data_IF_629885956722
#
_entry.id   IF_629885956722
#
_cell.length_a   1.000
_cell.length_b   1.000
_cell.length_c   1.000
_cell.angle_alpha   90.00
_cell.angle_beta   90.00
_cell.angle_gamma   90.00
#
_symmetry.space_group_name_H-M   'P 1'
#
loop_
_entity.id
_entity.type
_entity.pdbx_description
1 polymer ?
#
# COMPACT_ATOMS: atom_id res chain seq x y z
N UNK A 1 1.75 9.63 -6.58
CA UNK A 1 2.48 8.96 -6.99
C UNK A 1 3.57 9.15 -6.35
N UNK A 2 5.05 9.93 -7.18
CA UNK A 2 6.33 10.41 -6.79
C UNK A 2 6.70 10.68 -5.46
N UNK A 3 5.76 10.81 -3.98
CA UNK A 3 6.35 11.27 -3.18
C UNK A 3 6.81 9.79 -2.13
N UNK A 4 5.54 9.27 -2.24
CA UNK A 4 5.29 7.66 -2.11
C UNK A 4 6.28 6.76 -2.16
N UNK A 5 6.92 6.70 -3.48
CA UNK A 5 7.93 5.75 -4.16
C UNK A 5 9.34 6.19 -3.78
N UNK A 6 9.62 7.73 -3.75
CA UNK A 6 10.75 8.33 -2.92
C UNK A 6 10.70 7.94 -1.72
N UNK A 7 9.86 8.34 -0.65
CA UNK A 7 10.24 7.66 0.54
C UNK A 7 10.32 6.22 1.06
N UNK A 8 9.56 5.61 0.21
CA UNK A 8 9.60 3.64 -0.29
C UNK A 8 11.25 3.29 -0.54
N UNK A 9 11.37 4.21 -1.29
CA UNK A 9 13.07 3.71 -1.44
C UNK A 9 14.18 4.27 -0.48
N UNK A 10 13.91 5.62 -0.09
CA UNK A 10 14.50 5.64 1.00
C UNK A 10 14.50 4.34 1.98
N UNK A 11 13.51 4.03 2.73
CA UNK A 11 13.24 3.06 3.71
C UNK A 11 13.44 2.08 3.09
N UNK A 12 13.74 1.64 2.38
CA UNK A 12 14.33 0.13 1.71
C UNK A 12 15.61 0.10 1.83
N UNK A 13 16.27 0.92 0.82
CA UNK A 13 17.90 1.19 1.16
C UNK A 13 18.23 1.59 2.46
N UNK A 14 17.20 2.13 3.61
CA UNK A 14 17.78 1.74 5.21
C UNK A 14 17.85 0.38 5.61
N UNK A 15 16.59 -0.64 5.03
CA UNK A 15 16.39 -1.68 5.39
C UNK A 15 17.48 -2.49 5.43
N UNK A 16 17.87 -2.42 4.02
CA UNK A 16 18.93 -3.41 3.44
C UNK A 16 20.03 -3.79 4.67
N UNK A 17 20.76 -2.16 4.99
CA UNK A 17 21.81 -2.53 6.03
C UNK A 17 21.13 -3.23 7.49
N UNK A 18 20.18 -3.34 7.83
CA UNK A 18 19.89 -4.40 8.82
C UNK A 18 19.95 -5.44 7.82
N UNK A 19 19.37 -6.04 6.82
CA UNK A 19 19.59 -7.64 6.62
C UNK A 19 21.24 -8.10 6.60
N UNK A 20 21.83 -7.06 6.28
CA UNK A 20 23.69 -7.20 6.44
C UNK A 20 24.36 -7.54 7.24
N UNK A 21 23.82 -6.65 8.92
CA UNK A 21 23.98 -6.80 9.89
C UNK A 21 23.46 -7.83 10.44
N UNK A 22 22.40 -8.07 10.29
CA UNK A 22 22.00 -9.66 10.59
C UNK A 22 22.60 -10.68 10.17
N UNK A 23 23.47 -10.80 9.21
CA UNK A 23 24.42 -11.62 8.87
C UNK A 23 25.88 -12.09 9.69
N UNK A 24 25.74 -11.10 10.76
CA UNK A 24 26.99 -11.16 11.85
C UNK A 24 26.50 -11.64 12.98
N UNK A 25 25.12 -11.98 13.17
CA UNK A 25 24.70 -11.64 14.08
C UNK A 25 24.46 -13.33 14.81
N UNK A 26 24.84 -14.27 13.63
CA UNK A 26 25.25 -15.58 13.81
C UNK A 26 26.57 -15.79 14.84
N UNK A 27 27.52 -15.04 14.50
CA UNK A 27 29.01 -15.38 15.53
C UNK A 27 28.66 -16.11 16.56
N UNK A 28 29.05 -16.79 16.82
CA UNK A 28 28.84 -17.59 17.92
C UNK A 28 27.98 -18.45 18.83
N UNK A 29 27.16 -18.64 17.81
CA UNK A 29 25.99 -19.72 17.99
C UNK A 29 26.23 -21.21 17.45
N UNK A 30 25.09 -22.06 17.60
CA UNK A 30 25.53 -23.00 17.26
C UNK A 30 25.00 -23.23 15.81
N UNK A 31 25.45 -24.27 14.77
CA UNK A 31 25.38 -24.16 13.20
C UNK A 31 23.95 -24.42 13.30
N UNK A 32 22.89 -24.60 13.99
CA UNK A 32 21.93 -24.80 13.25
C UNK A 32 21.10 -23.51 13.31
N UNK A 33 21.39 -23.05 14.20
CA UNK A 33 21.05 -21.66 15.14
C UNK A 33 21.74 -20.37 13.55
N UNK A 34 22.91 -20.50 13.06
CA UNK A 34 23.26 -20.04 12.28
C UNK A 34 22.91 -20.17 10.45
N UNK A 35 22.49 -21.12 10.16
CA UNK A 35 21.91 -21.89 9.39
C UNK A 35 20.40 -20.87 8.86
N UNK A 36 19.38 -20.74 10.24
CA UNK A 36 18.33 -20.16 10.59
C UNK A 36 18.42 -18.79 10.10
N UNK A 37 19.78 -18.21 10.45
CA UNK A 37 19.92 -16.73 10.88
C UNK A 37 19.88 -15.94 9.54
N UNK A 38 21.04 -17.17 8.59
CA UNK A 38 21.69 -16.75 7.16
C UNK A 38 20.87 -17.16 5.82
N UNK A 39 19.80 -17.85 6.69
CA UNK A 39 18.24 -17.99 5.44
C UNK A 39 17.28 -17.36 5.81
N UNK A 40 17.39 -16.69 6.45
CA UNK A 40 16.13 -15.58 7.10
C UNK A 40 16.72 -14.09 6.39
N UNK A 41 18.28 -13.98 6.95
CA UNK A 41 19.15 -13.13 6.14
C UNK A 41 18.68 -12.79 5.01
N UNK A 42 19.24 -14.20 3.90
CA UNK A 42 19.44 -14.19 2.20
C UNK A 42 18.03 -13.84 1.78
N UNK A 43 16.58 -14.63 2.93
CA UNK A 43 15.53 -14.61 2.40
C UNK A 43 14.96 -12.80 2.20
N UNK A 44 15.02 -12.13 3.01
CA UNK A 44 14.78 -11.03 3.13
C UNK A 44 15.31 -9.74 2.52
N UNK A 45 16.67 -10.14 2.54
CA UNK A 45 17.59 -9.24 1.42
C UNK A 45 17.48 -9.22 0.03
N UNK A 46 17.07 -10.80 -0.73
CA UNK A 46 16.45 -11.00 -1.61
C UNK A 46 15.10 -10.01 -1.88
N UNK A 47 14.11 -9.98 -1.11
CA UNK A 47 13.09 -9.83 -1.44
C UNK A 47 12.91 -8.37 -1.29
N UNK A 48 13.74 -7.59 -0.76
CA UNK A 48 13.81 -6.10 -0.41
C UNK A 48 14.81 -5.67 -1.60
N UNK A 49 15.59 -6.37 -2.35
CA UNK A 49 16.53 -6.37 -3.68
C UNK A 49 15.61 -6.22 -4.96
N UNK A 50 14.86 -7.29 -4.71
CA UNK A 50 13.71 -7.46 -5.64
C UNK A 50 12.77 -6.00 -6.46
N UNK A 51 11.79 -5.27 -4.54
CA UNK A 51 11.36 -4.54 -4.21
C UNK A 51 12.07 -2.92 -4.57
N UNK A 52 13.45 -3.11 -4.54
CA UNK A 52 14.16 -2.33 -4.59
C UNK A 52 14.33 -1.66 -5.87
N UNK A 53 14.60 -2.97 -7.16
CA UNK A 53 14.49 -2.82 -8.39
C UNK A 53 13.63 -1.98 -8.87
N UNK A 54 12.13 -2.60 -8.86
CA UNK A 54 10.95 -2.69 -9.06
C UNK A 54 10.64 -1.13 -9.20
N UNK A 55 11.01 -0.68 -7.69
CA UNK A 55 10.79 0.90 -7.14
C UNK A 55 11.60 1.79 -7.81
N UNK A 56 12.98 1.54 -8.28
CA UNK A 56 13.54 2.30 -8.95
C UNK A 56 13.26 2.42 -10.46
N UNK A 57 12.71 1.40 -11.10
CA UNK A 57 11.91 1.11 -12.04
C UNK A 57 11.15 1.95 -12.49
N UNK A 58 10.29 1.77 -11.73
CA UNK A 58 8.74 2.75 -11.09
C UNK A 58 9.39 4.29 -11.03
N UNK A 59 10.33 4.73 -10.40
CA UNK A 59 11.03 6.62 -10.20
C UNK A 59 11.53 6.58 -11.17
N UNK A 60 12.00 6.12 -12.37
CA UNK A 60 12.62 6.28 -13.69
C UNK A 60 11.85 6.86 -14.03
N UNK A 61 10.79 6.09 -14.55
CA UNK A 61 9.87 6.78 -15.43
C UNK A 61 8.98 8.01 -15.00
N UNK A 62 8.81 7.74 -13.38
CA UNK A 62 8.62 9.09 -12.88
C UNK A 62 9.06 10.87 -13.22
N UNK A 63 10.32 10.09 -13.29
CA UNK A 63 11.39 11.29 -13.32
C UNK A 63 11.36 11.65 -14.72
N UNK A 64 10.89 10.82 -15.78
CA UNK A 64 11.27 10.97 -17.14
C UNK A 64 9.61 12.03 -17.33
N UNK A 65 8.51 11.21 -16.71
CA UNK A 65 7.34 12.13 -17.04
C UNK A 65 7.09 13.29 -16.51
N UNK A 66 7.81 13.80 -15.47
CA UNK A 66 8.35 14.98 -14.61
C UNK A 66 9.18 15.69 -15.70
N UNK A 67 10.38 15.16 -16.08
CA UNK A 67 11.18 16.15 -16.97
C UNK A 67 10.53 16.56 -18.34
N UNK A 68 9.48 15.92 -19.13
CA UNK A 68 9.14 15.74 -20.13
C UNK A 68 7.66 16.66 -19.94
N UNK A 69 7.33 16.60 -18.97
CA UNK A 69 5.38 17.18 -18.47
C UNK A 69 4.79 15.98 -19.47
N UNK A 70 5.31 14.38 -19.79
CA UNK A 70 4.50 13.71 -20.18
C UNK A 70 3.64 12.73 -19.71
N UNK A 71 2.77 13.06 -19.28
CA UNK A 71 1.62 11.84 -18.39
C UNK A 71 0.97 10.88 -18.52
N UNK A 72 0.71 10.84 -19.90
CA UNK A 72 0.41 10.04 -21.33
C UNK A 72 0.16 8.57 -20.33
N UNK A 73 0.93 7.84 -19.66
CA UNK A 73 1.48 6.93 -19.48
C UNK A 73 0.97 6.46 -17.95
N UNK A 74 0.27 7.45 -17.14
CA UNK A 74 0.12 7.17 -15.76
C UNK A 74 -1.36 7.64 -15.49
N UNK A 75 -2.14 6.62 -15.33
CA UNK A 75 -3.27 6.28 -14.70
C UNK A 75 -4.06 6.33 -13.15
N UNK A 76 -5.54 6.90 -12.92
CA UNK A 76 -5.53 7.33 -11.48
C UNK A 76 -6.86 7.01 -11.53
N UNK A 77 -7.36 6.98 -9.96
CA UNK A 77 -8.68 7.04 -9.60
C UNK A 77 -8.61 8.40 -8.72
N UNK A 78 -9.79 9.33 -8.62
CA UNK A 78 -9.52 10.07 -7.38
C UNK A 78 -10.78 10.08 -6.74
N UNK A 79 -10.79 9.48 -5.64
CA UNK A 79 -12.22 9.56 -4.80
C UNK A 79 -12.32 10.82 -3.88
N UNK A 80 -12.92 12.24 -4.52
CA UNK A 80 -13.19 13.24 -3.67
C UNK A 80 -14.52 12.89 -2.59
N UNK A 81 -14.08 13.61 -1.02
CA UNK A 81 -14.62 13.03 0.07
C UNK A 81 -15.16 14.34 -0.18
N UNK A 82 -16.49 14.52 0.88
CA UNK A 82 -16.95 15.38 1.69
C UNK A 82 -16.97 16.86 2.25
N UNK A 83 -15.35 16.51 3.12
CA UNK A 83 -14.53 16.59 4.28
C UNK A 83 -13.56 15.48 4.50
N UNK A 84 -12.46 16.24 4.95
CA UNK A 84 -11.22 16.11 4.74
C UNK A 84 -11.70 14.01 5.46
N UNK A 85 -10.57 13.55 5.26
CA UNK A 85 -10.12 12.08 5.25
C UNK A 85 -9.27 11.75 6.70
N UNK A 86 -10.25 11.28 8.17
CA UNK A 86 -9.77 10.75 9.22
C UNK A 86 -8.10 10.24 9.04
N UNK A 87 -8.11 9.42 7.97
CA UNK A 87 -6.64 8.64 7.51
C UNK A 87 -6.21 9.77 6.53
N UNK A 88 -4.67 9.88 6.75
CA UNK A 88 -4.09 10.34 5.78
C UNK A 88 -2.69 9.80 5.40
N UNK A 89 -2.11 9.48 4.08
CA UNK A 89 -1.05 8.67 4.04
C UNK A 89 -0.67 8.40 2.80
N UNK A 90 0.46 8.24 2.31
CA UNK A 90 1.12 8.35 1.12
C UNK A 90 2.37 6.94 0.91
N UNK A 91 1.64 5.80 0.51
CA UNK A 91 2.34 4.64 0.04
C UNK A 91 1.75 3.86 -1.47
N UNK A 92 3.28 3.36 -1.67
CA UNK A 92 3.52 2.66 -2.71
C UNK A 92 3.06 1.10 -2.35
N UNK A 93 1.75 0.17 -2.84
CA UNK A 93 1.70 -0.78 -2.70
C UNK A 93 1.50 -1.98 -3.71
N UNK A 94 2.05 -3.07 -3.49
CA UNK A 94 1.43 -4.68 -4.27
C UNK A 94 0.16 -5.08 -3.72
N UNK A 95 -0.79 -4.73 -4.15
CA UNK A 95 -1.69 -5.35 -3.19
C UNK A 95 -1.93 -6.72 -4.04
N UNK A 96 -2.31 -8.08 -2.91
CA UNK A 96 -2.06 -9.25 -2.76
C UNK A 96 -3.45 -9.67 -2.94
N UNK A 97 -4.64 -8.99 -2.18
CA UNK A 97 -5.77 -9.08 -2.03
C UNK A 97 -6.93 -8.27 -2.57
N UNK A 98 -8.09 -8.50 -3.24
CA UNK A 98 -9.13 -7.64 -3.34
C UNK A 98 -10.05 -7.28 -2.65
N UNK A 99 -11.22 -6.31 -3.10
CA UNK A 99 -12.22 -6.09 -2.39
C UNK A 99 -13.17 -6.80 -1.59
N UNK A 100 -13.04 -8.06 -1.85
CA UNK A 100 -13.47 -9.67 -1.67
C UNK A 100 -12.63 -9.77 -0.28
N UNK A 101 -11.50 -9.77 -0.19
CA UNK A 101 -10.27 -10.21 0.32
C UNK A 101 -9.89 -11.87 -0.44
N UNK A 102 -10.41 -12.28 -1.67
CA UNK A 102 -9.61 -13.01 -2.27
C UNK A 102 -8.05 -12.73 -3.31
N UNK A 103 -7.62 -13.17 -3.58
CA UNK A 103 -6.32 -12.80 -4.04
C UNK A 103 -6.00 -12.27 -5.34
N UNK A 104 -5.37 -10.84 -5.23
CA UNK A 104 -5.41 -10.28 -6.18
C UNK A 104 -4.65 -10.42 -7.37
N UNK A 105 -3.26 -10.61 -6.39
CA UNK A 105 -2.32 -11.54 -7.64
C UNK A 105 -1.40 -11.89 -7.26
N UNK A 106 -0.24 -12.51 -7.43
CA UNK A 106 0.78 -13.46 -6.94
C UNK A 106 1.62 -12.63 -7.05
N UNK A 107 2.33 -12.53 -6.02
CA UNK A 107 4.05 -11.91 -5.68
C UNK A 107 4.83 -13.40 -6.08
N UNK A 108 6.01 -13.28 -6.38
CA UNK A 108 6.79 -14.19 -6.88
C UNK A 108 8.31 -13.68 -6.73
N UNK A 109 9.27 -14.60 -5.97
CA UNK A 109 10.72 -13.79 -5.64
C UNK A 109 11.59 -14.08 -7.30
N UNK A 110 10.81 -14.04 -8.38
CA UNK A 110 11.18 -14.42 -9.62
C UNK A 110 12.02 -13.09 -10.15
N UNK A 111 13.55 -12.55 -10.49
CA UNK A 111 13.70 -11.48 -11.21
C UNK A 111 13.61 -10.75 -12.44
N UNK A 112 12.54 -9.74 -12.62
CA UNK A 112 12.07 -9.33 -13.53
C UNK A 112 10.80 -10.14 -14.24
N UNK A 113 10.10 -10.69 -12.97
CA UNK A 113 8.67 -11.02 -12.94
C UNK A 113 7.96 -9.84 -12.17
N UNK A 114 7.96 -8.81 -12.13
CA UNK A 114 7.59 -6.92 -11.25
C UNK A 114 5.90 -7.48 -11.29
N UNK A 115 5.41 -7.45 -10.50
CA UNK A 115 3.56 -7.53 -9.87
C UNK A 115 3.53 -6.08 -10.39
N UNK A 116 2.30 -5.73 -10.16
CA UNK A 116 1.52 -5.23 -10.81
C UNK A 116 1.45 -3.76 -9.38
N UNK A 117 1.77 -2.31 -9.03
CA UNK A 117 2.09 -1.81 -8.34
C UNK A 117 1.06 -0.51 -8.26
N UNK A 118 -0.08 0.07 -7.03
CA UNK A 118 -0.53 1.43 -7.19
C UNK A 118 0.12 1.74 -5.76
N UNK A 119 0.04 3.30 -6.20
CA UNK A 119 0.05 4.18 -5.11
C UNK A 119 -1.09 4.64 -4.39
N UNK A 120 -0.90 4.69 -3.02
CA UNK A 120 -2.35 5.27 -2.57
C UNK A 120 -1.82 6.76 -1.92
N UNK A 121 -2.47 7.64 -2.41
CA UNK A 121 -2.71 9.06 -1.57
C UNK A 121 -3.65 9.47 -1.00
N UNK A 122 -3.80 9.80 0.12
CA UNK A 122 -4.80 10.39 0.69
C UNK A 122 -4.19 11.93 1.64
N UNK A 123 -5.19 12.87 1.57
CA UNK A 123 -4.96 14.20 1.70
C UNK A 123 -5.89 15.42 1.72
N UNK A 124 -6.45 16.39 2.20
CA UNK A 124 -7.13 17.35 1.97
C UNK A 124 -6.83 18.39 1.35
N UNK A 125 -7.67 19.37 0.64
CA UNK A 125 -7.27 20.48 0.19
C UNK A 125 -9.00 20.99 0.22
N UNK A 126 -8.61 22.51 0.41
CA UNK A 126 -10.45 23.18 0.44
C UNK A 126 -11.51 22.92 0.95
N UNK A 127 -11.25 22.18 2.22
CA UNK A 127 -12.18 21.38 3.54
C UNK A 127 -13.12 20.25 2.30
N UNK A 128 -12.17 20.04 1.18
CA UNK A 128 -12.69 18.48 0.73
C UNK A 128 -11.56 17.34 1.47
N UNK A 129 -11.42 16.09 1.49
CA UNK A 129 -10.98 14.60 1.34
C UNK A 129 -10.66 14.55 -0.30
N UNK A 130 -9.44 13.75 -0.32
CA UNK A 130 -9.08 13.33 -1.56
C UNK A 130 -8.32 11.71 -1.05
N UNK A 131 -8.84 10.50 -1.85
CA UNK A 131 -7.87 9.53 -1.82
C UNK A 131 -7.73 9.20 -3.37
N UNK A 132 -6.42 8.98 -3.88
CA UNK A 132 -6.16 8.75 -4.82
C UNK A 132 -5.21 7.82 -5.15
N UNK A 133 -6.02 6.98 -5.76
CA UNK A 133 -5.06 5.42 -6.44
C UNK A 133 -4.65 5.81 -7.79
N UNK A 134 -3.54 5.64 -7.85
CA UNK A 134 -2.47 5.70 -9.68
C UNK A 134 -1.92 4.74 -9.26
N UNK A 135 -1.46 4.45 -10.69
CA UNK A 135 -0.66 3.18 -11.02
C UNK A 135 -0.06 3.84 -12.97
N UNK A 136 0.95 3.04 -13.37
CA UNK A 136 1.50 3.15 -14.39
C UNK A 136 0.90 1.83 -15.81
N UNK A 137 0.86 2.18 -16.79
CA UNK A 137 -0.24 1.86 -17.44
C UNK A 137 0.39 -0.27 -17.52
N UNK A 138 1.74 0.05 -17.50
CA UNK A 138 2.04 -1.64 -17.03
C UNK A 138 1.28 -2.57 -15.99
N UNK A 139 1.19 -1.51 -14.95
CA UNK A 139 -0.14 -2.05 -13.85
C UNK A 139 -1.10 -2.07 -13.51
N UNK A 140 -1.76 -1.90 -14.97
CA UNK A 140 -3.00 -2.47 -15.39
C UNK A 140 -4.29 -2.92 -14.83
N UNK A 141 -3.56 -4.27 -14.87
CA UNK A 141 -4.23 -5.46 -14.93
C UNK A 141 -4.97 -5.62 -13.51
N UNK A 142 -4.00 -5.73 -12.52
CA UNK A 142 -4.58 -5.74 -11.18
C UNK A 142 -5.43 -4.43 -10.72
N UNK A 143 -4.79 -3.20 -11.13
CA UNK A 143 -5.28 -2.07 -10.43
C UNK A 143 -6.49 -1.56 -10.80
N UNK A 144 -6.79 -1.57 -12.42
CA UNK A 144 -8.20 -2.06 -13.47
C UNK A 144 -9.44 -2.84 -12.24
N UNK A 145 -8.80 -3.88 -12.15
CA UNK A 145 -9.92 -4.89 -11.65
C UNK A 145 -10.02 -4.27 -10.31
N UNK A 146 -9.61 -3.89 -9.40
CA UNK A 146 -9.98 -2.82 -8.00
C UNK A 146 -10.63 -2.30 -8.60
N UNK A 147 -10.12 -0.69 -9.11
CA UNK A 147 -11.00 0.13 -9.62
C UNK A 147 -12.60 -0.45 -10.04
N UNK A 148 -12.30 -1.50 -10.85
CA UNK A 148 -14.04 -1.95 -11.63
C UNK A 148 -14.67 -2.94 -10.16
N UNK A 149 -14.15 -3.47 -9.58
CA UNK A 149 -14.80 -4.18 -8.73
C UNK A 149 -15.20 -3.11 -7.50
N UNK A 150 -14.33 -2.27 -7.05
CA UNK A 150 -15.13 -1.00 -6.18
C UNK A 150 -16.12 -0.28 -6.63
N UNK A 151 -16.12 0.18 -7.91
CA UNK A 151 -17.40 0.87 -8.80
C UNK A 151 -18.51 0.01 -8.82
N UNK A 152 -18.92 -1.61 -9.48
CA UNK A 152 -19.46 -2.36 -9.60
C UNK A 152 -20.22 -2.67 -8.84
N UNK A 153 -19.93 -2.76 -7.27
CA UNK A 153 -20.21 -2.87 -6.09
C UNK A 153 -20.58 -2.13 -5.52
N UNK A 154 -20.42 -0.72 -5.99
CA UNK A 154 -20.70 0.69 -4.75
C UNK A 154 -20.18 0.77 -3.48
N UNK A 155 -19.25 0.28 -3.73
CA UNK A 155 -18.33 0.24 -2.29
C UNK A 155 -17.56 1.76 -1.77
N UNK A 156 -17.66 2.11 -0.61
CA UNK A 156 -17.89 3.07 0.56
C UNK A 156 -16.55 4.03 0.69
N UNK A 157 -16.47 4.80 1.13
CA UNK A 157 -15.33 5.09 1.78
C UNK A 157 -14.44 4.69 2.90
N UNK A 158 -15.44 3.59 3.66
CA UNK A 158 -14.87 2.72 4.75
C UNK A 158 -14.33 1.75 3.69
N UNK A 159 -14.73 1.10 2.60
CA UNK A 159 -13.86 0.10 2.06
C UNK A 159 -12.54 0.70 1.62
N UNK A 160 -12.33 2.16 1.56
CA UNK A 160 -11.05 2.79 1.22
C UNK A 160 -10.23 2.44 2.26
N UNK A 161 -10.83 3.25 2.94
CA UNK A 161 -9.89 3.26 4.37
C UNK A 161 -9.45 1.70 5.52
N UNK A 162 -10.14 0.20 5.07
CA UNK A 162 -9.70 -0.46 5.57
C UNK A 162 -8.61 -1.03 4.27
N UNK A 163 -8.60 -0.51 3.29
CA UNK A 163 -7.71 -0.95 2.14
C UNK A 163 -6.26 -0.01 2.62
N UNK A 164 -6.53 0.87 2.81
CA UNK A 164 -5.69 1.78 3.17
C UNK A 164 -5.22 1.08 5.11
N UNK A 165 -5.33 1.01 5.69
CA UNK A 165 -5.16 0.67 6.83
C UNK A 165 -4.28 -0.85 6.91
N UNK A 166 -4.54 -1.57 5.81
CA UNK A 166 -4.33 -2.84 5.40
C UNK A 166 -3.23 -3.08 4.79
N UNK A 167 -2.19 -1.52 3.88
CA UNK A 167 -1.75 -1.80 2.73
C UNK A 167 -0.67 -0.91 3.44
N UNK A 168 -0.90 0.83 3.99
CA UNK A 168 -0.39 1.61 4.12
C UNK A 168 0.86 1.45 5.57
N UNK A 169 1.61 1.07 5.39
CA UNK A 169 2.80 0.81 6.99
C UNK A 169 2.53 2.35 8.27
N UNK A 170 2.70 3.46 7.40
CA UNK A 170 2.93 4.97 7.76
C UNK A 170 1.76 5.73 6.92
N UNK A 171 0.93 5.57 8.14
CA UNK A 171 -0.52 6.45 8.04
C UNK A 171 -0.40 7.37 9.24
N UNK A 172 -1.07 8.58 8.85
CA UNK A 172 -1.50 9.58 10.19
C UNK A 172 -3.04 9.71 10.58
N UNK A 173 -3.77 9.12 11.35
CA UNK A 173 -4.92 9.41 11.95
C UNK A 173 -5.57 10.67 12.81
N UNK A 174 -6.50 11.21 12.60
CA UNK A 174 -6.64 12.54 12.76
C UNK A 174 -7.12 12.12 14.88
N UNK A 175 -6.82 12.66 15.89
CA UNK A 175 -6.77 12.33 17.12
C UNK A 175 -8.53 12.05 17.67
N UNK A 176 -9.22 13.45 17.18
CA UNK A 176 -10.74 13.75 17.31
C UNK A 176 -11.64 12.38 16.63
N UNK A 177 -11.04 11.75 15.54
CA UNK A 177 -11.93 11.01 14.85
C UNK A 177 -11.68 9.19 15.68
N UNK A 178 -10.42 8.93 15.98
CA UNK A 178 -10.03 7.79 16.71
C UNK A 178 -10.36 7.77 17.78
N UNK A 179 -11.04 9.07 18.85
CA UNK A 179 -11.63 8.77 19.72
C UNK A 179 -13.19 9.08 20.04
N UNK A 180 -13.78 9.89 18.95
CA UNK A 180 -15.14 9.36 18.54
C UNK A 180 -15.36 8.13 18.42
N UNK A 181 -14.50 7.33 18.00
CA UNK A 181 -14.85 5.67 17.97
C UNK A 181 -15.16 4.99 19.09
N UNK A 182 -15.97 4.40 19.15
CA UNK A 182 -16.48 3.14 19.96
C UNK A 182 -15.14 2.06 20.27
N UNK A 183 -14.93 1.63 21.77
CA UNK A 183 -14.12 0.51 21.45
C UNK A 183 -13.94 -0.80 20.43
N UNK A 184 -14.81 -0.92 20.12
CA UNK A 184 -14.75 -1.87 19.06
C UNK A 184 -14.36 -1.99 17.63
N UNK A 185 -15.02 -0.57 17.26
CA UNK A 185 -14.42 0.22 16.35
C UNK A 185 -12.67 0.52 16.23
N UNK A 186 -12.31 1.22 17.11
CA UNK A 186 -11.30 1.26 17.69
C UNK A 186 -10.08 -0.20 17.51
N UNK A 187 -10.79 -1.66 18.21
CA UNK A 187 -10.03 -2.66 18.35
C UNK A 187 -9.93 -3.31 16.53
N UNK A 188 -10.98 -2.94 15.94
CA UNK A 188 -10.97 -3.46 14.49
C UNK A 188 -10.04 -2.81 13.86
N UNK A 189 -9.40 -1.31 14.13
CA UNK A 189 -8.31 -0.68 12.97
C UNK A 189 -7.34 -1.56 13.73
N UNK A 190 -7.35 -1.58 14.98
CA UNK A 190 -6.03 -2.24 15.60
C UNK A 190 -5.61 -3.57 15.03
N UNK A 191 -6.08 -4.46 14.73
CA UNK A 191 -6.40 -5.68 14.42
C UNK A 191 -6.09 -5.66 13.16
N UNK A 192 -6.53 -4.96 12.24
CA UNK A 192 -6.15 -4.98 11.17
C UNK A 192 -4.80 -4.14 10.58
N UNK A 193 -4.12 -3.10 11.84
CA UNK A 193 -3.15 -2.24 11.48
C UNK A 193 -1.92 -3.65 11.76
N UNK A 194 -2.13 -3.89 13.14
CA UNK A 194 -1.29 -5.37 13.53
C UNK A 194 -0.95 -6.23 12.50
N UNK A 195 -1.82 -6.65 11.28
CA UNK A 195 -1.76 -7.06 9.83
C UNK A 195 -0.45 -6.79 9.42
N UNK A 196 0.49 -7.73 8.77
CA UNK A 196 1.72 -7.23 7.88
C UNK A 196 3.03 -7.15 8.80
N UNK A 197 2.76 -6.68 10.48
CA UNK A 197 3.57 -6.34 11.72
C UNK A 197 4.13 -7.54 12.71
N UNK A 198 2.47 -7.91 12.96
CA UNK A 198 2.76 -9.28 13.67
C UNK A 198 2.56 -10.69 13.35
N UNK A 199 1.22 -10.77 12.42
CA UNK A 199 0.79 -11.72 11.68
C UNK A 199 0.83 -11.22 10.26
N UNK A 200 0.55 -12.22 9.58
CA UNK A 200 0.38 -12.09 8.03
C UNK A 200 -0.95 -11.21 7.44
N UNK A 201 -1.26 -10.68 6.54
CA UNK A 201 -2.42 -10.02 6.43
C UNK A 201 -3.46 -10.71 5.81
N UNK A 202 -4.96 -10.88 6.15
CA UNK A 202 -5.24 -11.55 5.99
C UNK A 202 -6.64 -10.70 4.96
N UNK A 203 -6.43 -11.11 4.03
CA UNK A 203 -7.57 -10.51 2.97
C UNK A 203 -8.86 -10.24 3.36
N UNK A 204 -9.51 -11.24 4.14
CA UNK A 204 -10.90 -11.08 4.69
C UNK A 204 -11.02 -10.14 5.40
N UNK A 205 -9.86 -9.31 5.88
CA UNK A 205 -10.04 -8.14 7.33
C UNK A 205 -11.03 -6.61 5.98
N UNK A 206 -10.87 -7.05 4.84
CA UNK A 206 -10.96 -5.71 4.08
C UNK A 206 -12.80 -5.52 4.50
N UNK A 207 -13.29 -6.96 4.40
CA UNK A 207 -14.60 -7.11 5.02
C UNK A 207 -15.10 -6.82 6.23
N UNK A 208 -14.85 -5.33 6.40
CA UNK A 208 -15.54 -4.57 8.30
C UNK A 208 -16.85 -4.76 8.12
N UNK A 209 -16.68 -5.58 9.52
CA UNK A 209 -18.46 -5.96 9.97
C UNK A 209 -19.26 -4.33 10.61
N UNK A 210 -18.50 -3.16 10.81
CA UNK A 210 -18.25 -1.75 11.33
C UNK A 210 -18.52 -0.96 10.46
N UNK A 211 -19.07 0.61 11.03
CA UNK A 211 -18.56 1.43 10.00
C UNK A 211 -17.45 2.00 10.48
N UNK A 212 -16.23 2.70 9.20
CA UNK A 212 -15.45 3.59 9.76
C UNK A 212 -15.61 5.07 10.11
N UNK A 213 -17.26 4.98 9.69
CA UNK A 213 -17.64 6.73 9.33
C UNK A 213 -17.00 7.27 8.72
N UNK A 214 -16.07 6.99 7.63
CA UNK A 214 -15.21 7.91 6.33
C UNK A 214 -16.21 9.15 6.24
N UNK A 215 -15.98 10.22 5.98
CA UNK A 215 -16.92 11.10 4.99
C UNK A 215 -17.08 10.30 3.63
N UNK A 216 -18.56 10.76 3.02
CA UNK A 216 -18.97 10.14 1.70
C UNK A 216 -18.38 10.38 1.20
N UNK A 217 -17.87 9.69 -0.19
CA UNK A 217 -17.65 9.86 -1.78
C UNK A 217 -18.77 10.56 -2.03
N UNK A 218 -18.38 11.97 -3.18
CA UNK A 218 -19.25 12.92 -3.38
C UNK A 218 -18.68 12.61 -4.90
N UNK A 219 -17.81 12.46 -5.26
CA UNK A 219 -17.41 12.45 -7.03
C UNK A 219 -16.49 11.28 -7.07
N UNK A 220 -16.49 10.59 -8.14
CA UNK A 220 -15.10 10.06 -8.46
C UNK A 220 -14.76 10.13 -10.08
N UNK A 221 -13.43 10.78 -10.49
CA UNK A 221 -12.72 10.86 -11.43
C UNK A 221 -11.44 9.75 -11.41
N UNK A 222 -11.65 9.66 -12.85
CA UNK A 222 -10.53 8.55 -13.67
C UNK A 222 -10.01 8.54 -14.92
N UNK A 223 -9.04 8.00 -15.01
CA UNK A 223 -8.17 7.97 -16.23
C UNK A 223 -7.39 6.84 -16.13
N UNK A 224 -7.96 5.96 -16.89
CA UNK A 224 -8.54 6.29 -18.31
C UNK A 224 -9.98 6.11 -17.75
N UNK A 225 -10.86 6.08 -18.13
CA UNK A 225 -13.00 5.47 -18.01
C UNK A 225 -12.69 4.48 -18.34
N UNK A 226 -12.94 3.59 -17.16
CA UNK A 226 -12.95 2.19 -17.33
C UNK A 226 -14.79 1.23 -17.46
#
# INVERSE_FOLDING_TARGET
MYRGISREIFSKEYASKTFDFMRILDRGKSLAEQVVIQNASALLGNNNSLTTSDLKHIKSKLDTMLVTGDYSDLNYAVFTLESPPPIMGSAIVGPTFDFDGYEAQKITSIPGDMPDYMTINSFASDGKGFIVLSWLSEHSLTCNKLIRQFLDKKLTADSLAAFMVLLIENFYISPSWWESLDNGTQALIKNMYSQGVETHTDGNSINIDRPLHFPAIINVSMNPTL
#
